data_IF_640120852539
#
_entry.id   IF_640120852539
#
_cell.length_a   1.000
_cell.length_b   1.000
_cell.length_c   1.000
_cell.angle_alpha   90.00
_cell.angle_beta   90.00
_cell.angle_gamma   90.00
#
_symmetry.space_group_name_H-M   'P 1'
#
loop_
_entity.id
_entity.type
_entity.pdbx_description
1 polymer ?
#
# COMPACT_ATOMS: atom_id res chain seq x y z
N UNK A 1 -43.86 70.11 16.80
CA UNK A 1 -44.20 69.16 17.69
C UNK A 1 -43.60 67.84 16.89
N UNK A 2 -43.89 67.98 15.34
CA UNK A 2 -42.51 66.58 14.43
C UNK A 2 -41.41 66.48 14.22
N UNK A 3 -40.63 67.43 14.35
CA UNK A 3 -39.41 67.73 14.11
C UNK A 3 -38.17 66.70 15.19
N UNK A 4 -39.28 66.58 16.76
CA UNK A 4 -38.51 66.16 18.20
C UNK A 4 -38.58 64.92 17.94
N UNK A 5 -40.11 63.98 17.29
CA UNK A 5 -40.41 62.88 17.15
C UNK A 5 -39.52 62.13 16.34
N UNK A 6 -39.43 62.88 15.37
CA UNK A 6 -38.12 62.25 14.27
C UNK A 6 -36.61 61.82 14.77
N UNK A 7 -36.36 63.34 15.51
CA UNK A 7 -34.72 63.08 16.13
C UNK A 7 -35.11 61.96 16.89
N UNK A 8 -36.30 62.19 18.19
CA UNK A 8 -35.92 60.57 18.83
C UNK A 8 -36.09 59.27 18.42
N UNK A 9 -37.00 59.03 16.85
CA UNK A 9 -36.90 57.80 16.45
C UNK A 9 -35.30 57.48 15.84
N UNK A 10 -34.92 58.63 15.30
CA UNK A 10 -33.60 58.44 14.82
C UNK A 10 -32.32 57.87 16.16
N UNK A 11 -32.69 58.46 17.06
CA UNK A 11 -32.01 58.33 17.96
C UNK A 11 -31.79 56.64 18.99
N UNK A 12 -33.48 55.95 18.74
CA UNK A 12 -33.71 55.02 18.76
C UNK A 12 -33.28 54.11 18.08
N UNK A 13 -32.92 54.17 16.92
CA UNK A 13 -33.10 53.29 15.79
C UNK A 13 -31.17 53.13 15.72
N UNK A 14 -30.45 54.03 16.04
CA UNK A 14 -29.31 54.42 16.69
C UNK A 14 -28.87 53.13 18.04
N UNK A 15 -29.57 53.37 18.98
CA UNK A 15 -29.25 52.75 20.17
C UNK A 15 -29.98 50.97 20.05
N UNK A 16 -30.59 51.16 18.87
CA UNK A 16 -31.02 49.24 18.45
C UNK A 16 -29.81 48.63 17.45
N UNK A 17 -29.06 50.06 16.66
CA UNK A 17 -28.06 49.08 15.82
C UNK A 17 -27.10 49.31 16.36
N UNK A 18 -26.65 49.77 17.59
CA UNK A 18 -25.45 50.02 18.63
C UNK A 18 -25.62 48.35 19.37
N UNK A 19 -26.74 48.46 19.73
CA UNK A 19 -27.02 47.10 20.70
C UNK A 19 -27.30 45.85 20.03
N UNK A 20 -27.13 45.84 18.42
CA UNK A 20 -27.31 44.74 17.50
C UNK A 20 -25.72 44.34 16.94
N UNK A 21 -24.99 45.65 17.06
CA UNK A 21 -23.43 45.27 16.80
C UNK A 21 -22.78 44.90 18.20
N UNK A 22 -23.09 45.44 18.97
CA UNK A 22 -22.68 44.64 20.58
C UNK A 22 -23.16 43.32 21.05
N UNK A 23 -23.93 43.12 20.36
CA UNK A 23 -24.83 41.46 20.73
C UNK A 23 -23.89 40.48 19.23
N UNK A 24 -23.64 40.97 18.43
CA UNK A 24 -23.44 40.06 17.42
C UNK A 24 -21.50 40.08 17.66
N UNK A 25 -20.33 41.67 18.17
CA UNK A 25 -19.46 41.31 18.64
C UNK A 25 -19.55 40.80 20.21
N UNK A 26 -20.45 40.79 20.57
CA UNK A 26 -20.55 40.04 22.16
C UNK A 26 -20.57 38.27 21.79
N UNK A 27 -21.30 38.11 20.52
CA UNK A 27 -21.32 36.52 20.67
C UNK A 27 -20.34 36.26 19.76
N UNK A 28 -19.94 36.85 18.83
CA UNK A 28 -18.26 36.75 18.13
C UNK A 28 -17.62 36.87 19.18
N UNK A 29 -17.21 37.63 20.55
CA UNK A 29 -16.36 37.45 21.79
C UNK A 29 -16.19 36.23 22.14
N UNK A 30 -17.47 35.51 22.21
CA UNK A 30 -17.49 34.05 22.53
C UNK A 30 -16.96 33.09 22.15
N UNK A 31 -16.60 33.31 20.88
CA UNK A 31 -15.21 32.52 19.88
C UNK A 31 -13.84 33.01 19.75
N UNK A 32 -13.77 33.23 20.77
CA UNK A 32 -12.33 33.41 20.79
C UNK A 32 -11.45 32.29 20.58
N UNK A 33 -11.00 32.34 19.53
CA UNK A 33 -10.38 31.09 19.15
C UNK A 33 -8.86 31.31 20.14
N UNK A 34 -9.11 31.15 21.32
CA UNK A 34 -7.25 30.93 21.70
C UNK A 34 -6.61 29.64 21.12
N UNK A 35 -6.32 30.43 19.75
CA UNK A 35 -4.89 29.63 19.16
C UNK A 35 -4.75 29.18 20.41
N UNK A 36 -4.38 28.34 21.22
CA UNK A 36 -3.44 28.08 22.02
C UNK A 36 -2.23 27.60 21.42
N UNK A 37 -0.86 27.66 20.36
CA UNK A 37 0.09 27.28 20.33
C UNK A 37 0.82 26.64 21.21
N UNK A 38 0.12 25.96 21.87
CA UNK A 38 0.76 25.39 23.78
C UNK A 38 0.93 23.60 22.55
N UNK A 39 1.68 22.89 23.51
CA UNK A 39 2.40 21.83 23.02
C UNK A 39 0.78 20.76 24.15
N UNK A 40 0.82 19.45 23.29
CA UNK A 40 0.04 18.85 24.04
C UNK A 40 0.48 17.97 25.01
N UNK A 41 1.98 17.85 24.71
CA UNK A 41 2.94 17.31 25.84
C UNK A 41 4.17 18.23 26.33
N UNK A 42 4.56 18.26 27.62
CA UNK A 42 5.19 19.24 27.69
C UNK A 42 5.95 18.03 28.27
N UNK A 43 7.72 17.86 27.44
CA UNK A 43 9.00 17.86 27.79
C UNK A 43 8.69 15.72 27.70
N UNK A 44 8.25 15.32 26.79
CA UNK A 44 7.93 13.71 25.79
C UNK A 44 9.45 13.34 25.88
N UNK A 45 9.29 12.34 26.47
CA UNK A 45 11.10 11.98 26.43
C UNK A 45 11.14 10.49 25.45
N UNK A 46 11.21 11.63 24.54
CA UNK A 46 10.97 10.57 23.25
C UNK A 46 11.95 9.69 22.70
N UNK A 47 13.46 10.05 23.60
CA UNK A 47 14.43 9.22 23.40
C UNK A 47 14.52 7.70 24.33
N UNK A 48 13.70 7.86 25.54
CA UNK A 48 13.24 6.86 26.08
C UNK A 48 12.03 5.69 25.81
N UNK A 49 11.28 6.10 24.56
CA UNK A 49 10.04 5.03 24.04
C UNK A 49 11.34 3.72 23.77
N UNK A 50 11.14 2.56 23.72
CA UNK A 50 11.06 1.02 23.66
C UNK A 50 10.04 0.79 22.70
N UNK A 51 8.64 0.79 23.33
CA UNK A 51 7.76 0.35 22.66
C UNK A 51 6.26 1.76 22.76
N UNK A 52 6.01 1.23 21.62
CA UNK A 52 4.80 1.96 20.90
C UNK A 52 3.26 1.42 20.88
N UNK A 53 2.11 0.93 21.65
CA UNK A 53 0.66 0.47 21.41
C UNK A 53 0.10 1.23 20.72
N UNK A 54 -0.75 1.06 19.40
CA UNK A 54 -1.39 1.56 18.85
C UNK A 54 -2.70 0.48 19.06
N UNK A 55 -3.87 1.19 19.69
CA UNK A 55 -5.21 0.48 19.39
C UNK A 55 -6.75 0.70 18.91
N UNK A 56 -7.36 0.60 18.63
CA UNK A 56 -8.52 0.64 18.00
C UNK A 56 -9.48 -0.69 18.69
N UNK A 57 -10.78 -0.75 18.46
CA UNK A 57 -11.78 -1.39 18.82
C UNK A 57 -11.49 -3.45 18.21
N UNK A 58 -11.02 -2.88 17.06
CA UNK A 58 -10.85 -4.05 16.48
C UNK A 58 -9.39 -4.28 16.14
N UNK A 59 -8.30 -3.73 16.38
CA UNK A 59 -6.98 -4.12 16.19
C UNK A 59 -5.87 -3.07 16.98
N UNK A 60 -5.02 -4.21 17.41
CA UNK A 60 -3.78 -3.47 17.73
C UNK A 60 -2.65 -3.50 17.15
N UNK A 61 -1.52 -2.69 17.06
CA UNK A 61 -0.14 -2.69 16.44
C UNK A 61 0.53 -2.37 18.14
N UNK A 62 1.50 -3.21 17.72
CA UNK A 62 2.73 -3.08 19.28
C UNK A 62 4.09 -3.35 18.39
N UNK A 63 4.82 -1.94 18.77
CA UNK A 63 6.18 -1.65 17.96
C UNK A 63 6.82 -1.69 19.50
N UNK A 64 7.88 -2.54 19.29
CA UNK A 64 8.61 -2.96 20.36
C UNK A 64 10.33 -3.11 19.69
N UNK A 65 11.14 -2.07 20.52
CA UNK A 65 12.35 -2.15 20.18
C UNK A 65 13.56 -3.12 20.92
N UNK A 66 14.18 -3.93 19.93
CA UNK A 66 14.65 -4.92 20.25
C UNK A 66 16.33 -5.03 19.96
N UNK A 67 17.03 -4.48 21.16
CA UNK A 67 18.55 -4.17 20.64
C UNK A 67 18.55 -2.91 20.30
N UNK A 68 19.20 -2.63 18.67
CA UNK A 68 18.93 -1.65 17.54
C UNK A 68 17.23 -1.11 16.57
N UNK A 69 16.70 -2.39 16.87
CA UNK A 69 16.08 -2.56 15.45
C UNK A 69 14.72 -2.74 16.30
N UNK A 70 13.70 -1.78 15.68
CA UNK A 70 12.12 -2.01 15.80
C UNK A 70 11.17 -3.09 15.18
N UNK A 71 10.75 -3.87 16.08
CA UNK A 71 9.49 -5.06 15.11
C UNK A 71 8.01 -4.96 15.93
N UNK A 72 7.56 -5.41 14.92
CA UNK A 72 6.27 -5.18 15.14
C UNK A 72 5.62 -7.00 15.63
N UNK A 73 4.92 -6.84 16.85
CA UNK A 73 4.99 -8.30 17.73
C UNK A 73 3.73 -9.08 17.40
N UNK A 74 2.47 -8.00 16.89
CA UNK A 74 1.74 -9.59 15.53
C UNK A 74 2.24 -10.18 14.78
N UNK A 75 3.46 -9.60 13.89
CA UNK A 75 3.65 -10.45 12.74
C UNK A 75 5.14 -10.95 13.70
N UNK A 76 4.98 -11.74 14.67
CA UNK A 76 6.45 -12.66 14.86
C UNK A 76 7.90 -11.92 14.71
N UNK A 77 7.65 -10.08 15.58
CA UNK A 77 9.01 -9.72 15.20
C UNK A 77 9.81 -9.58 14.52
N UNK A 78 8.53 -9.26 13.27
CA UNK A 78 9.15 -8.89 11.74
C UNK A 78 9.63 -7.08 12.14
N UNK A 79 10.93 -6.70 11.06
CA UNK A 79 11.12 -5.71 11.24
C UNK A 79 10.25 -4.61 10.74
N UNK A 80 9.60 -3.70 11.80
CA UNK A 80 9.14 -2.21 12.05
C UNK A 80 9.25 -1.13 10.75
N UNK A 81 8.98 -0.62 9.89
CA UNK A 81 9.13 0.66 9.01
C UNK A 81 9.73 1.91 10.23
N UNK A 82 10.78 2.10 10.57
CA UNK A 82 11.32 2.96 10.98
C UNK A 82 10.72 4.45 10.79
N UNK A 83 10.69 4.91 9.68
CA UNK A 83 10.19 6.12 9.35
C UNK A 83 9.33 6.34 9.85
N UNK A 84 8.40 5.56 9.35
CA UNK A 84 6.83 5.74 10.17
C UNK A 84 6.89 6.28 11.53
N UNK A 85 7.96 4.97 12.62
CA UNK A 85 7.66 5.26 14.07
C UNK A 85 8.17 6.35 14.38
N UNK A 86 9.51 6.67 13.72
CA UNK A 86 10.25 8.24 13.75
C UNK A 86 8.98 9.16 13.66
N UNK A 87 8.38 9.15 12.50
CA UNK A 87 7.25 10.30 11.86
C UNK A 87 6.36 10.64 12.45
N UNK A 88 5.78 9.12 13.43
CA UNK A 88 4.60 9.38 14.43
C UNK A 88 5.01 10.05 16.06
N UNK A 89 6.68 9.90 16.08
CA UNK A 89 7.21 9.87 17.42
C UNK A 89 7.16 11.86 17.12
N UNK A 90 7.81 11.73 16.17
CA UNK A 90 7.78 13.85 15.83
C UNK A 90 6.88 14.28 15.94
N UNK A 91 5.32 13.47 15.09
CA UNK A 91 4.20 13.82 15.38
C UNK A 91 3.64 14.48 16.29
N UNK A 92 3.63 13.26 17.56
CA UNK A 92 3.26 13.33 18.66
C UNK A 92 4.12 14.19 19.65
N UNK A 93 5.51 14.50 19.43
CA UNK A 93 6.48 15.40 20.32
C UNK A 93 5.94 17.06 19.64
N UNK A 94 5.41 17.23 18.64
CA UNK A 94 5.17 18.65 18.07
C UNK A 94 3.73 18.59 18.03
N UNK A 95 3.52 17.90 18.61
CA UNK A 95 1.52 18.35 18.60
C UNK A 95 1.10 19.48 19.59
N UNK A 96 0.42 20.32 18.98
CA UNK A 96 -0.03 21.38 19.18
C UNK A 96 -1.54 21.30 19.38
N UNK A 97 -2.33 21.86 20.37
CA UNK A 97 -3.52 22.59 20.58
C UNK A 97 -3.55 23.49 19.48
N UNK A 98 -4.60 23.11 18.75
CA UNK A 98 -5.04 24.75 17.69
C UNK A 98 -6.53 25.01 18.46
N UNK A 99 -7.56 23.74 19.51
CA UNK A 99 -8.34 24.30 19.87
C UNK A 99 -8.84 23.32 21.34
N UNK A 100 -8.95 24.30 22.17
CA UNK A 100 -9.54 23.53 23.96
C UNK A 100 -10.31 23.28 23.91
N UNK A 101 -11.49 22.71 24.39
CA UNK A 101 -12.62 22.27 24.82
C UNK A 101 -12.77 22.02 25.96
N UNK A 102 -14.05 22.44 27.12
CA UNK A 102 -13.80 21.51 27.91
C UNK A 102 -15.25 20.96 28.12
N UNK A 103 -15.61 19.47 28.03
CA UNK A 103 -16.33 18.53 27.56
C UNK A 103 -16.75 17.79 28.58
N UNK A 104 -18.09 17.34 29.30
CA UNK A 104 -18.01 16.42 30.39
C UNK A 104 -18.05 15.20 29.75
N UNK A 105 -17.75 13.91 30.16
CA UNK A 105 -17.78 12.71 29.96
C UNK A 105 -18.70 12.14 28.61
N UNK A 106 -20.05 12.22 29.44
CA UNK A 106 -21.46 11.98 28.51
C UNK A 106 -20.77 12.39 26.67
N UNK A 107 -20.41 13.27 26.84
CA UNK A 107 -19.79 13.63 24.90
C UNK A 107 -18.62 12.75 24.31
N UNK A 108 -17.88 12.18 25.21
CA UNK A 108 -16.66 11.64 24.58
C UNK A 108 -16.93 10.55 23.61
N UNK A 109 -18.29 9.97 23.67
CA UNK A 109 -18.30 8.99 22.36
C UNK A 109 -18.86 9.39 21.54
N UNK A 110 -19.39 10.73 21.07
CA UNK A 110 -19.53 11.56 19.59
C UNK A 110 -18.57 12.03 19.59
N UNK A 111 -17.37 12.11 19.74
CA UNK A 111 -15.81 12.88 20.02
C UNK A 111 -15.12 11.56 19.15
N UNK A 112 -15.18 10.55 19.78
CA UNK A 112 -14.94 9.13 19.48
C UNK A 112 -13.61 9.22 20.49
N UNK A 113 -13.60 9.92 21.47
CA UNK A 113 -12.31 9.75 22.42
C UNK A 113 -12.53 9.25 24.07
N UNK A 114 -13.73 7.98 23.59
CA UNK A 114 -13.46 6.82 24.66
C UNK A 114 -12.24 6.08 24.21
N UNK A 115 -11.73 5.36 25.30
CA UNK A 115 -10.85 4.65 25.00
C UNK A 115 -11.40 2.84 24.29
N UNK A 116 -10.37 2.23 23.60
CA UNK A 116 -10.98 1.06 23.03
C UNK A 116 -11.61 0.17 24.17
N UNK A 117 -12.59 -0.74 23.80
CA UNK A 117 -13.03 -1.82 24.44
C UNK A 117 -14.35 -0.83 25.53
N UNK A 118 -14.98 0.54 25.62
CA UNK A 118 -15.27 1.04 25.73
C UNK A 118 -16.49 1.65 24.92
N UNK A 119 -17.19 0.56 24.00
CA UNK A 119 -18.34 0.80 22.98
C UNK A 119 -17.85 1.04 21.64
N UNK A 120 -19.06 1.20 20.39
CA UNK A 120 -18.35 1.26 19.34
C UNK A 120 -17.71 2.57 18.74
N UNK A 121 -18.12 4.27 19.64
CA UNK A 121 -17.93 4.89 19.41
C UNK A 121 -16.23 5.31 20.56
N UNK A 122 -15.61 4.32 20.46
CA UNK A 122 -14.17 4.65 20.73
C UNK A 122 -13.34 4.96 19.81
N UNK A 123 -11.97 5.86 20.06
CA UNK A 123 -11.55 6.47 19.68
C UNK A 123 -10.17 5.48 19.42
N UNK A 124 -9.00 5.80 18.91
CA UNK A 124 -7.36 4.89 18.52
C UNK A 124 -6.28 5.65 19.61
N UNK A 125 -6.37 4.44 20.70
CA UNK A 125 -5.51 5.17 21.90
C UNK A 125 -4.20 4.49 21.41
N UNK A 126 -2.66 5.56 21.35
CA UNK A 126 -1.55 5.63 21.23
C UNK A 126 -0.97 5.51 22.87
N UNK A 127 -0.29 4.48 23.13
CA UNK A 127 0.43 4.57 24.17
C UNK A 127 1.90 4.57 24.18
N UNK A 128 2.69 5.66 24.41
CA UNK A 128 3.93 5.50 24.66
C UNK A 128 4.55 5.07 25.86
N UNK A 129 5.85 3.68 25.62
CA UNK A 129 6.29 3.47 26.94
C UNK A 129 7.72 3.33 26.61
N UNK A 130 8.45 3.43 27.82
CA UNK A 130 9.97 3.25 28.12
C UNK A 130 9.96 1.67 28.76
N UNK A 131 11.24 1.97 29.00
CA UNK A 131 11.84 0.22 29.73
C UNK A 131 10.90 -0.06 30.82
N UNK A 132 10.49 -1.45 30.96
CA UNK A 132 9.66 -1.91 31.81
C UNK A 132 8.92 -1.78 31.91
N UNK A 133 8.09 -1.29 30.68
CA UNK A 133 6.51 -1.19 30.28
C UNK A 133 6.39 0.41 31.05
N UNK A 134 7.16 1.37 31.59
CA UNK A 134 6.95 2.45 32.09
C UNK A 134 6.18 3.57 30.93
N UNK A 135 5.09 4.46 31.64
CA UNK A 135 4.12 4.90 30.82
C UNK A 135 4.79 6.20 30.48
N UNK A 136 5.41 6.40 29.25
CA UNK A 136 5.60 8.05 28.93
C UNK A 136 4.74 8.78 28.39
N UNK A 137 3.78 8.51 27.65
CA UNK A 137 2.76 9.34 27.59
C UNK A 137 1.24 8.59 26.70
N UNK A 138 0.51 8.75 26.73
CA UNK A 138 -0.99 8.43 26.13
C UNK A 138 -1.45 9.22 25.34
N UNK A 139 -2.25 8.74 24.18
CA UNK A 139 -2.94 9.85 23.65
C UNK A 139 -4.61 9.25 22.93
N UNK A 140 -5.59 9.29 22.85
CA UNK A 140 -6.73 9.30 22.22
C UNK A 140 -6.63 9.60 21.12
N UNK A 141 -6.82 9.45 19.64
CA UNK A 141 -7.54 9.84 18.77
C UNK A 141 -8.80 9.46 18.14
N UNK A 142 -9.23 11.08 18.26
CA UNK A 142 -11.13 10.67 17.99
C UNK A 142 -11.50 10.74 16.29
N UNK A 143 -12.24 11.11 16.28
CA UNK A 143 -13.41 11.99 15.38
C UNK A 143 -12.58 12.75 14.39
N UNK A 144 -12.41 12.37 12.87
CA UNK A 144 -12.08 13.59 12.46
C UNK A 144 -12.88 14.63 11.93
N UNK A 145 -12.44 15.85 12.04
CA UNK A 145 -13.46 17.07 11.44
C UNK A 145 -13.25 17.53 9.92
N UNK A 146 -13.66 17.23 9.24
CA UNK A 146 -13.84 17.86 7.76
C UNK A 146 -14.68 19.42 7.98
N UNK A 147 -13.88 20.38 7.77
CA UNK A 147 -14.36 21.47 7.22
C UNK A 147 -14.82 21.66 5.96
N UNK A 148 -16.13 21.33 5.69
CA UNK A 148 -16.81 22.16 4.27
C UNK A 148 -17.05 23.10 4.56
N UNK A 149 -16.21 24.31 4.49
CA UNK A 149 -16.42 25.18 3.67
C UNK A 149 -17.39 25.53 2.81
N UNK A 150 -18.24 25.70 1.97
CA UNK A 150 -19.15 25.58 1.29
C UNK A 150 -18.33 26.44 -0.07
N UNK A 151 -17.74 27.16 0.69
CA UNK A 151 -16.97 28.85 -0.86
C UNK A 151 -16.12 28.15 -1.50
N UNK A 152 -15.02 27.11 -0.92
CA UNK A 152 -13.36 27.31 -1.30
C UNK A 152 -13.41 25.87 -1.84
N UNK A 153 -13.30 24.91 -0.98
CA UNK A 153 -13.22 23.50 -1.65
C UNK A 153 -12.16 22.90 -0.74
N UNK A 154 -11.38 23.50 -0.33
CA UNK A 154 -10.39 23.72 0.76
C UNK A 154 -10.71 22.71 2.24
N UNK A 155 -10.91 21.46 1.92
CA UNK A 155 -11.19 21.01 3.71
C UNK A 155 -10.20 21.09 4.53
N UNK A 156 -10.27 22.03 6.00
CA UNK A 156 -9.19 21.87 6.90
C UNK A 156 -9.59 20.33 7.76
N UNK A 157 -8.94 19.59 7.24
CA UNK A 157 -8.80 18.43 8.29
C UNK A 157 -8.55 18.47 9.48
N UNK A 158 -9.58 18.09 10.14
CA UNK A 158 -8.90 18.26 11.81
C UNK A 158 -9.26 17.20 12.90
N UNK A 159 -8.60 16.64 13.94
CA UNK A 159 -8.96 15.56 14.71
C UNK A 159 -9.16 16.25 16.13
N UNK A 160 -9.99 15.17 16.33
CA UNK A 160 -10.20 15.55 17.89
C UNK A 160 -9.37 14.31 19.13
N UNK A 161 -8.53 14.95 19.78
CA UNK A 161 -7.59 14.24 20.48
C UNK A 161 -8.12 14.20 22.07
N UNK A 162 -7.68 13.67 22.74
CA UNK A 162 -8.11 13.49 24.32
C UNK A 162 -6.19 13.09 24.90
N UNK A 163 -5.97 13.70 25.69
CA UNK A 163 -4.91 13.30 26.64
C UNK A 163 -5.40 12.74 28.04
N UNK A 164 -5.25 11.34 28.31
CA UNK A 164 -6.08 10.87 29.37
C UNK A 164 -5.25 11.72 30.88
N UNK A 165 -3.81 12.01 30.90
CA UNK A 165 -2.97 12.94 32.07
C UNK A 165 -3.94 14.16 32.35
N UNK A 166 -4.67 14.35 31.43
CA UNK A 166 -4.96 15.83 31.22
C UNK A 166 -6.83 15.92 31.38
N UNK A 167 -7.57 15.90 32.58
CA UNK A 167 -8.84 15.21 32.67
C UNK A 167 -9.90 16.64 32.18
N UNK A 168 -10.87 15.90 31.75
CA UNK A 168 -12.30 17.07 31.20
C UNK A 168 -11.48 17.79 29.90
N UNK A 169 -10.76 17.74 29.43
CA UNK A 169 -9.78 18.65 27.91
C UNK A 169 -9.81 17.53 26.87
N UNK A 170 -10.86 18.49 25.64
CA UNK A 170 -10.23 17.90 24.26
C UNK A 170 -10.08 18.71 23.44
N UNK A 171 -8.94 18.28 22.87
CA UNK A 171 -8.17 18.98 21.84
C UNK A 171 -8.59 19.00 20.57
N UNK A 172 -8.46 20.30 19.45
CA UNK A 172 -8.93 19.86 18.23
C UNK A 172 -7.61 20.41 17.76
N UNK A 173 -6.98 19.40 16.97
CA UNK A 173 -5.42 19.33 16.27
C UNK A 173 -5.79 19.29 14.92
N UNK A 174 -4.74 20.49 14.05
CA UNK A 174 -4.61 20.04 12.52
C UNK A 174 -4.29 18.40 12.15
N UNK A 175 -3.32 17.71 13.10
CA UNK A 175 -3.27 16.73 12.48
C UNK A 175 -3.70 15.50 12.13
N UNK A 176 -3.29 14.72 10.84
CA UNK A 176 -4.27 13.72 10.41
C UNK A 176 -4.25 12.28 11.05
N UNK A 177 -3.48 12.20 11.41
CA UNK A 177 -2.61 10.82 12.37
C UNK A 177 -2.71 9.69 10.59
N UNK A 178 -1.68 9.52 9.61
CA UNK A 178 -1.84 8.93 8.45
C UNK A 178 -1.44 7.26 8.89
N UNK A 179 -2.10 6.37 8.82
CA UNK A 179 -1.77 4.71 8.69
C UNK A 179 -2.68 4.49 10.12
N UNK A 180 -3.16 4.93 11.21
CA UNK A 180 -3.75 4.63 12.12
C UNK A 180 -5.12 4.66 12.24
N UNK A 181 -6.15 5.45 10.93
CA UNK A 181 -7.28 5.01 10.94
C UNK A 181 -7.75 4.96 9.58
N UNK A 182 -7.78 3.47 9.45
CA UNK A 182 -7.92 2.02 10.11
C UNK A 182 -6.81 1.73 10.42
N UNK A 183 -6.87 1.32 11.48
CA UNK A 183 -5.98 0.62 12.53
C UNK A 183 -5.49 -0.78 11.91
N UNK A 184 -4.31 -0.81 10.84
CA UNK A 184 -3.96 -2.04 10.84
C UNK A 184 -2.61 -2.16 10.53
N UNK A 185 -2.30 -3.60 10.80
CA UNK A 185 -0.42 -4.15 11.19
C UNK A 185 0.13 -3.63 9.93
N UNK A 186 -0.17 -4.30 8.46
CA UNK A 186 0.80 -3.39 7.07
C UNK A 186 1.24 -2.61 6.81
N UNK A 187 0.70 -1.43 7.22
CA UNK A 187 1.63 -0.01 6.88
C UNK A 187 2.90 0.27 7.96
N UNK A 188 2.91 -0.93 8.89
CA UNK A 188 3.77 -0.64 9.96
C UNK A 188 5.38 -1.36 9.65
N UNK A 189 5.49 -2.37 8.45
CA UNK A 189 6.07 -3.32 8.47
C UNK A 189 7.20 -2.80 7.70
N UNK A 190 8.53 -2.99 7.68
CA UNK A 190 9.41 -2.42 6.74
C UNK A 190 9.27 -3.19 5.51
N UNK A 191 9.20 -2.53 4.49
CA UNK A 191 9.14 -3.13 3.00
C UNK A 191 10.03 -3.36 2.37
N UNK A 192 11.17 -3.21 2.98
CA UNK A 192 12.51 -3.37 1.99
C UNK A 192 12.61 -5.01 1.97
N UNK A 193 11.50 -5.13 0.87
CA UNK A 193 11.88 -6.52 0.60
C UNK A 193 13.32 -7.02 -0.51
N UNK A 194 13.05 -8.67 -0.70
CA UNK A 194 14.12 -8.55 -2.00
C UNK A 194 14.42 -7.82 -2.75
N UNK A 195 15.98 -7.20 -3.40
CA UNK A 195 15.88 -6.66 -4.42
C UNK A 195 16.76 -7.38 -5.40
N UNK A 196 16.27 -8.37 -6.20
CA UNK A 196 17.22 -9.28 -7.21
C UNK A 196 17.68 -8.21 -7.97
N UNK A 197 19.20 -8.04 -8.50
CA UNK A 197 19.97 -7.73 -9.12
C UNK A 197 19.79 -7.84 -10.26
N UNK A 198 20.34 -7.81 -11.53
CA UNK A 198 20.35 -8.12 -12.94
C UNK A 198 20.14 -9.48 -13.01
N UNK A 199 19.01 -9.63 -13.35
CA UNK A 199 18.89 -11.15 -13.61
C UNK A 199 19.19 -11.90 -14.37
N UNK A 200 19.56 -13.09 -14.23
CA UNK A 200 20.68 -14.23 -15.22
C UNK A 200 19.93 -15.26 -15.84
N UNK A 201 18.36 -15.98 -14.82
CA UNK A 201 17.78 -16.99 -14.93
C UNK A 201 16.78 -16.92 -14.70
N UNK A 202 15.26 -17.12 -15.19
CA UNK A 202 14.06 -17.82 -14.43
C UNK A 202 13.73 -18.84 -14.47
N UNK A 203 13.40 -19.70 -13.95
CA UNK A 203 13.09 -21.25 -13.93
C UNK A 203 11.95 -21.52 -12.93
N UNK A 204 10.69 -21.16 -14.07
CA UNK A 204 9.19 -21.78 -13.75
C UNK A 204 9.06 -23.45 -14.10
N UNK A 205 8.95 -23.56 -12.54
CA UNK A 205 8.52 -25.27 -12.29
C UNK A 205 6.93 -25.77 -13.08
N UNK A 206 6.95 -27.10 -13.30
CA UNK A 206 5.60 -27.51 -13.94
C UNK A 206 4.41 -27.15 -13.12
N UNK A 207 3.55 -26.52 -13.38
CA UNK A 207 2.23 -26.63 -12.00
C UNK A 207 0.96 -26.84 -12.89
N UNK A 208 0.27 -27.66 -12.41
CA UNK A 208 -1.35 -28.39 -13.17
C UNK A 208 -1.19 -28.48 -14.39
N UNK A 209 -1.47 -27.79 -15.60
CA UNK A 209 -1.56 -27.72 -17.01
C UNK A 209 -0.90 -27.49 -17.50
N UNK A 210 0.13 -26.44 -16.96
CA UNK A 210 1.58 -25.20 -16.97
C UNK A 210 2.42 -26.41 -17.45
N UNK A 211 3.33 -26.51 -18.39
CA UNK A 211 4.72 -27.15 -18.75
C UNK A 211 5.81 -26.95 -17.64
N UNK A 212 5.42 -25.02 -17.73
CA UNK A 212 6.82 -24.78 -16.88
C UNK A 212 7.62 -24.24 -18.37
N UNK A 213 8.15 -23.17 -17.55
CA UNK A 213 9.32 -22.63 -18.92
C UNK A 213 10.55 -22.22 -17.85
N UNK A 214 11.65 -21.77 -18.94
CA UNK A 214 12.59 -21.61 -18.30
C UNK A 214 13.15 -20.19 -19.17
N UNK A 215 13.80 -18.82 -18.74
CA UNK A 215 14.32 -17.96 -19.64
C UNK A 215 15.71 -17.86 -19.06
N UNK A 216 16.51 -17.70 -19.92
CA UNK A 216 17.85 -17.26 -19.69
C UNK A 216 18.63 -16.31 -20.41
N UNK A 217 19.46 -15.58 -19.77
CA UNK A 217 20.32 -14.42 -20.62
C UNK A 217 22.00 -14.94 -19.94
N UNK A 218 22.79 -14.31 -21.06
CA UNK A 218 24.18 -14.56 -20.65
C UNK A 218 24.81 -13.57 -20.34
N UNK A 219 24.78 -12.68 -20.07
CA UNK A 219 24.87 -10.85 -19.80
C UNK A 219 23.81 -9.74 -19.45
N UNK A 220 23.71 -9.42 -18.78
CA UNK A 220 22.77 -8.14 -18.07
C UNK A 220 21.91 -7.43 -19.20
N UNK A 221 23.16 -7.00 -20.63
CA UNK A 221 22.60 -6.50 -21.88
C UNK A 221 22.62 -7.08 -22.64
N UNK A 222 22.36 -8.53 -22.46
CA UNK A 222 22.19 -9.53 -23.36
C UNK A 222 20.39 -9.83 -23.54
N UNK A 223 19.61 -10.02 -24.39
CA UNK A 223 18.45 -10.52 -24.74
C UNK A 223 18.01 -11.14 -24.45
N UNK A 224 16.85 -11.52 -23.53
CA UNK A 224 16.20 -12.87 -23.03
C UNK A 224 15.77 -13.89 -23.91
N UNK A 225 16.39 -15.32 -23.50
CA UNK A 225 15.68 -16.46 -24.91
C UNK A 225 15.16 -17.49 -23.96
N UNK A 226 14.39 -17.88 -24.40
CA UNK A 226 13.85 -19.73 -23.90
C UNK A 226 14.47 -20.86 -23.89
N UNK A 227 14.62 -21.22 -22.97
CA UNK A 227 15.31 -22.47 -22.83
C UNK A 227 14.79 -23.37 -23.44
N UNK A 228 15.12 -24.48 -24.14
CA UNK A 228 14.40 -25.66 -24.71
C UNK A 228 13.54 -24.98 -24.89
N UNK A 229 13.58 -23.98 -26.43
CA UNK A 229 11.85 -23.50 -27.29
C UNK A 229 11.53 -24.89 -28.24
N UNK A 230 10.21 -24.92 -28.19
CA UNK A 230 9.70 -25.98 -29.27
C UNK A 230 9.67 -25.28 -30.83
N UNK A 231 9.46 -26.21 -31.64
CA UNK A 231 9.66 -26.14 -32.80
C UNK A 231 8.92 -24.69 -32.96
N UNK A 232 9.34 -23.61 -33.53
CA UNK A 232 8.13 -22.48 -33.46
C UNK A 232 8.22 -21.42 -32.71
N UNK A 233 8.37 -21.81 -31.43
CA UNK A 233 8.62 -20.93 -30.32
C UNK A 233 9.76 -19.58 -30.22
N UNK A 234 9.31 -18.54 -29.90
CA UNK A 234 10.24 -17.61 -29.98
C UNK A 234 9.25 -16.92 -28.20
N UNK A 235 10.51 -16.57 -27.54
CA UNK A 235 10.39 -15.58 -26.32
C UNK A 235 9.34 -13.91 -26.97
N UNK A 236 8.49 -14.08 -26.34
CA UNK A 236 7.44 -12.47 -26.33
C UNK A 236 8.85 -11.22 -26.22
N UNK A 237 8.43 -10.81 -27.13
CA UNK A 237 9.32 -9.32 -26.71
C UNK A 237 9.15 -8.36 -25.50
N UNK A 238 7.76 -8.24 -25.44
CA UNK A 238 7.23 -7.51 -24.32
C UNK A 238 7.52 -8.48 -22.78
N UNK A 239 7.33 -9.10 -22.94
CA UNK A 239 7.37 -10.07 -21.77
C UNK A 239 8.81 -10.23 -21.32
N UNK A 240 10.25 -10.53 -22.17
CA UNK A 240 10.82 -10.65 -22.11
C UNK A 240 11.88 -8.87 -21.09
N UNK A 241 11.03 -7.93 -22.00
CA UNK A 241 10.91 -6.80 -21.49
C UNK A 241 10.72 -6.52 -20.00
N UNK A 242 9.69 -6.67 -19.95
CA UNK A 242 9.03 -6.88 -18.05
C UNK A 242 9.68 -7.41 -17.39
N UNK A 243 10.71 -8.50 -17.74
CA UNK A 243 11.27 -9.27 -16.60
C UNK A 243 12.66 -8.29 -16.30
N UNK A 244 13.26 -7.67 -16.38
CA UNK A 244 13.61 -6.36 -16.53
C UNK A 244 13.78 -5.56 -14.94
N UNK A 245 12.60 -5.81 -14.80
CA UNK A 245 11.93 -4.55 -13.94
C UNK A 245 10.92 -5.65 -12.38
N UNK A 246 11.49 -6.57 -12.85
CA UNK A 246 11.11 -7.34 -11.73
C UNK A 246 11.14 -7.56 -10.12
N UNK A 247 10.21 -6.66 -9.43
CA UNK A 247 10.51 -6.24 -8.07
C UNK A 247 8.98 -6.57 -7.35
N UNK A 248 9.25 -7.93 -6.22
CA UNK A 248 7.87 -8.22 -5.83
C UNK A 248 7.91 -7.85 -4.64
N UNK A 249 6.25 -7.32 -3.78
CA UNK A 249 6.45 -6.56 -3.05
C UNK A 249 5.17 -7.24 -1.94
N UNK A 250 4.95 -7.11 -0.82
CA UNK A 250 4.39 -7.82 -0.12
C UNK A 250 3.22 -6.77 0.87
N UNK A 251 2.01 -7.06 0.98
CA UNK A 251 0.91 -6.76 2.11
C UNK A 251 1.21 -6.80 3.38
N UNK A 252 1.44 -8.00 3.62
CA UNK A 252 1.52 -8.59 5.11
C UNK A 252 2.48 -10.26 5.33
N UNK A 253 2.55 -9.91 6.49
CA UNK A 253 3.27 -11.34 6.87
C UNK A 253 2.66 -12.25 7.71
N UNK A 254 2.66 -13.80 7.49
CA UNK A 254 2.46 -14.57 8.26
C UNK A 254 4.11 -15.01 9.00
N UNK A 255 3.85 -15.83 10.55
CA UNK A 255 5.12 -16.74 11.01
C UNK A 255 5.29 -17.55 9.95
N UNK A 256 6.43 -18.24 9.62
CA UNK A 256 6.92 -19.39 8.71
C UNK A 256 6.21 -20.71 9.32
N UNK A 257 5.92 -20.43 10.46
CA UNK A 257 5.53 -21.99 11.32
C UNK A 257 3.41 -22.09 11.07
N UNK A 258 3.27 -20.88 10.22
CA UNK A 258 1.71 -20.79 10.16
C UNK A 258 1.09 -22.30 8.84
N UNK A 259 0.31 -22.58 9.55
CA UNK A 259 0.22 -23.74 8.87
C UNK A 259 0.19 -24.21 7.51
N UNK A 260 0.44 -24.91 6.85
CA UNK A 260 0.89 -25.39 5.75
C UNK A 260 -0.48 -25.52 4.85
N UNK A 261 -1.53 -26.01 5.78
CA UNK A 261 -2.73 -26.55 4.68
C UNK A 261 -3.60 -24.60 4.83
N UNK A 262 -3.21 -23.85 5.60
CA UNK A 262 -3.69 -22.52 5.82
C UNK A 262 -2.82 -21.78 4.37
N UNK A 263 -1.84 -21.99 4.28
CA UNK A 263 -0.77 -21.34 3.35
C UNK A 263 -0.47 -21.98 2.05
N UNK A 264 -1.16 -23.26 1.91
CA UNK A 264 -0.97 -24.26 0.81
C UNK A 264 0.58 -24.34 0.41
N UNK A 265 1.17 -23.97 1.42
CA UNK A 265 2.72 -24.35 1.34
C UNK A 265 3.43 -25.94 1.43
N UNK A 266 2.34 -27.08 1.78
CA UNK A 266 2.58 -28.17 1.58
C UNK A 266 2.88 -28.54 0.07
N UNK A 267 2.17 -27.89 -0.69
CA UNK A 267 2.77 -28.43 -1.84
C UNK A 267 2.95 -27.36 -3.04
N UNK A 268 3.66 -26.43 -2.60
CA UNK A 268 4.21 -25.24 -3.06
C UNK A 268 4.56 -25.37 -4.42
N UNK A 269 3.89 -24.36 -5.38
CA UNK A 269 4.64 -24.01 -6.86
C UNK A 269 5.63 -23.39 -7.04
N UNK A 270 6.99 -24.08 -7.45
CA UNK A 270 8.12 -23.38 -7.50
C UNK A 270 8.76 -22.21 -7.83
N UNK A 271 8.95 -21.32 -8.14
CA UNK A 271 9.98 -20.66 -9.39
C UNK A 271 11.38 -20.31 -8.63
N UNK A 272 12.45 -20.58 -9.47
CA UNK A 272 14.02 -20.15 -9.29
C UNK A 272 14.12 -19.18 -10.24
N UNK A 273 14.77 -18.07 -8.94
CA UNK A 273 15.27 -16.80 -10.08
C UNK A 273 16.78 -16.73 -9.42
N UNK A 274 18.03 -16.64 -10.54
CA UNK A 274 18.90 -16.26 -10.36
C UNK A 274 19.48 -14.90 -10.97
N UNK A 275 20.26 -14.55 -10.49
CA UNK A 275 21.16 -13.05 -10.92
C UNK A 275 22.14 -13.27 -10.82
N UNK A 276 22.75 -12.49 -11.85
CA UNK A 276 24.60 -12.04 -12.26
C UNK A 276 25.62 -11.75 -11.27
N UNK A 277 25.16 -11.49 -9.70
CA UNK A 277 25.68 -10.78 -8.62
C UNK A 277 25.41 -12.26 -8.02
N UNK A 278 25.16 -13.91 -8.72
CA UNK A 278 25.26 -15.07 -7.85
C UNK A 278 24.18 -15.14 -6.65
N UNK A 279 23.54 -14.68 -6.68
CA UNK A 279 22.04 -14.55 -5.73
C UNK A 279 21.34 -15.51 -6.51
N UNK A 280 20.44 -16.11 -5.66
CA UNK A 280 19.56 -17.40 -6.36
C UNK A 280 18.27 -17.20 -5.52
N UNK A 281 17.04 -17.14 -5.81
CA UNK A 281 15.70 -17.12 -4.61
C UNK A 281 15.31 -18.14 -5.03
N UNK A 282 14.67 -18.87 -4.30
CA UNK A 282 13.48 -19.93 -4.44
C UNK A 282 12.48 -19.71 -3.99
N UNK A 283 11.40 -19.21 -4.54
CA UNK A 283 10.33 -18.92 -4.45
C UNK A 283 8.99 -19.66 -4.36
N UNK A 284 9.09 -19.95 -3.06
CA UNK A 284 7.36 -21.29 -3.21
C UNK A 284 6.00 -20.35 -2.72
N UNK A 285 5.50 -20.69 -3.97
CA UNK A 285 4.06 -19.98 -3.85
C UNK A 285 2.58 -20.96 -3.48
N UNK A 286 2.26 -20.49 -2.24
CA UNK A 286 0.97 -21.23 -1.72
C UNK A 286 -0.38 -20.99 -2.64
N UNK A 287 -1.08 -21.38 -1.80
CA UNK A 287 -2.45 -20.68 -2.40
C UNK A 287 -2.89 -19.51 -2.10
N UNK A 288 -3.75 -19.27 -3.18
CA UNK A 288 -4.13 -17.74 -3.05
C UNK A 288 -4.72 -17.08 -1.62
N UNK A 289 -4.41 -16.06 -1.07
CA UNK A 289 -4.84 -15.12 0.13
C UNK A 289 -6.20 -14.46 0.17
N UNK A 290 -6.42 -13.92 1.33
CA UNK A 290 -7.22 -12.84 0.83
C UNK A 290 -6.72 -11.84 0.03
N UNK A 291 -7.47 -10.51 -0.46
CA UNK A 291 -7.04 -9.48 -1.52
C UNK A 291 -6.28 -9.41 -2.58
N UNK A 292 -6.86 -10.72 -3.39
CA UNK A 292 -6.23 -11.09 -4.38
C UNK A 292 -4.47 -11.35 -3.72
N UNK A 293 -4.03 -11.50 -2.78
CA UNK A 293 -2.31 -12.18 -2.51
C UNK A 293 -2.35 -12.99 -2.89
N UNK A 294 -0.88 -13.99 -2.75
CA UNK A 294 -0.90 -15.02 -2.35
C UNK A 294 0.31 -15.53 -1.54
N UNK A 295 0.52 -16.31 -0.79
CA UNK A 295 1.07 -16.89 0.18
C UNK A 295 2.57 -17.40 -0.74
N UNK A 296 3.63 -16.47 0.05
CA UNK A 296 5.26 -17.00 -0.84
C UNK A 296 5.72 -17.09 0.81
N UNK A 297 6.60 -18.30 0.71
CA UNK A 297 7.80 -18.65 1.95
C UNK A 297 9.40 -18.18 0.49
N UNK A 298 10.05 -17.77 0.66
CA UNK A 298 11.15 -17.26 -0.08
C UNK A 298 12.61 -18.10 1.07
N UNK A 299 13.50 -18.25 0.13
CA UNK A 299 14.87 -19.38 0.10
C UNK A 299 15.73 -18.64 -0.35
N UNK A 300 16.55 -17.94 0.14
CA UNK A 300 17.60 -17.08 -0.78
C UNK A 300 19.16 -17.77 -0.20
N UNK A 301 20.21 -17.93 -1.14
CA UNK A 301 21.19 -18.26 -1.11
C UNK A 301 22.11 -17.52 -2.91
N UNK A 302 23.52 -17.08 -2.06
CA UNK A 302 24.38 -17.06 -2.71
C UNK A 302 25.42 -17.51 -3.02
N UNK A 303 26.21 -17.97 -4.46
CA UNK A 303 27.40 -18.18 -4.40
C UNK A 303 27.82 -17.01 -5.10
N UNK A 304 29.25 -16.57 -3.88
CA UNK A 304 29.67 -15.21 -3.76
C UNK A 304 31.57 -15.44 -4.23
N UNK A 305 32.12 -15.18 -5.05
CA UNK A 305 33.80 -15.56 -5.12
C UNK A 305 34.58 -15.15 -4.09
N UNK A 306 35.20 -15.89 -3.48
CA UNK A 306 35.84 -15.40 -2.11
C UNK A 306 37.04 -14.70 -2.44
N UNK A 307 37.40 -14.94 -3.82
CA UNK A 307 39.00 -14.11 -4.55
C UNK A 307 38.44 -13.80 -6.15
N UNK A 308 39.03 -12.67 -6.28
CA UNK A 308 39.20 -12.03 -7.05
C UNK A 308 39.71 -12.73 -8.60
N UNK A 309 39.45 -12.76 -9.83
CA UNK A 309 40.87 -13.25 -10.63
C UNK A 309 41.28 -12.09 -11.36
N UNK A 310 42.51 -11.43 -10.87
CA UNK A 310 43.06 -10.69 -11.73
C UNK A 310 43.72 -11.19 -13.40
N UNK A 311 43.03 -10.06 -14.16
CA UNK A 311 43.68 -10.10 -15.21
C UNK A 311 45.39 -10.05 -15.02
N UNK A 312 45.87 -10.84 -16.24
CA UNK A 312 46.89 -10.83 -16.25
C UNK A 312 48.15 -9.44 -16.96
N UNK A 313 47.67 -8.93 -17.32
CA UNK A 313 47.79 -7.26 -18.16
C UNK A 313 47.80 -6.23 -16.82
N UNK A 314 47.47 -6.43 -15.44
CA UNK A 314 46.94 -5.17 -14.78
C UNK A 314 48.29 -4.52 -13.64
N UNK A 315 48.22 -3.56 -13.58
CA UNK A 315 49.33 -3.07 -12.86
C UNK A 315 48.81 -3.56 -11.64
N UNK A 316 50.79 -2.99 -10.91
CA UNK A 316 50.12 -2.97 -9.67
C UNK A 316 49.45 -2.31 -8.46
N UNK A 317 49.21 -0.86 -8.99
CA UNK A 317 48.41 0.39 -8.91
C UNK A 317 46.77 -0.31 -9.07
N UNK A 318 46.46 -0.81 -10.21
CA UNK A 318 45.06 -1.35 -10.40
C UNK A 318 44.97 -2.17 -10.12
N UNK A 319 45.59 -3.69 -9.72
CA UNK A 319 45.70 -4.56 -9.29
C UNK A 319 45.42 -4.15 -7.57
N UNK A 320 45.53 -3.43 -6.89
CA UNK A 320 45.37 -2.83 -5.55
C UNK A 320 44.05 -2.65 -5.62
N UNK A 321 43.67 -1.39 -6.37
CA UNK A 321 42.76 -0.42 -6.38
C UNK A 321 41.27 -1.69 -6.67
N UNK A 322 41.50 -2.53 -7.80
CA UNK A 322 40.62 -3.38 -7.98
C UNK A 322 40.31 -4.82 -6.85
N UNK A 323 41.34 -4.86 -5.85
CA UNK A 323 41.08 -5.62 -5.03
C UNK A 323 40.30 -4.68 -3.89
N UNK A 324 40.56 -4.12 -3.30
CA UNK A 324 40.05 -2.93 -2.91
C UNK A 324 38.70 -2.87 -3.01
N UNK A 325 37.99 -2.74 -4.54
CA UNK A 325 36.63 -2.22 -4.72
C UNK A 325 36.12 -4.04 -5.05
N UNK A 326 36.38 -5.06 -4.77
CA UNK A 326 36.34 -6.11 -5.48
C UNK A 326 35.91 -6.83 -3.38
N UNK A 327 36.65 -6.33 -2.61
CA UNK A 327 36.70 -6.98 -1.33
C UNK A 327 35.27 -6.00 -0.62
N UNK A 328 35.50 -4.67 -0.90
CA UNK A 328 33.65 -4.07 -0.64
C UNK A 328 32.99 -3.94 -1.07
N UNK A 329 32.67 -4.95 -2.38
CA UNK A 329 31.45 -5.38 -3.13
C UNK A 329 30.97 -6.76 -2.44
N UNK A 330 31.86 -7.66 -2.12
CA UNK A 330 32.20 -8.43 -1.30
C UNK A 330 31.26 -8.70 -0.25
N UNK A 331 31.88 -7.78 0.90
CA UNK A 331 31.68 -7.11 2.07
C UNK A 331 29.99 -7.09 1.85
N UNK A 332 29.68 -5.98 1.08
CA UNK A 332 28.35 -5.88 0.59
C UNK A 332 27.07 -6.61 0.24
N UNK A 333 27.72 -7.47 -0.44
CA UNK A 333 27.16 -8.59 -0.82
C UNK A 333 26.41 -9.94 0.24
N UNK A 334 27.12 -9.82 0.99
CA UNK A 334 27.54 -10.95 2.41
C UNK A 334 26.39 -10.30 3.28
N UNK A 335 26.46 -9.03 3.48
CA UNK A 335 25.73 -8.06 4.63
C UNK A 335 24.33 -7.84 3.69
N UNK A 336 23.88 -8.29 2.39
CA UNK A 336 22.61 -8.06 1.80
C UNK A 336 21.92 -9.69 1.71
N UNK A 337 22.99 -11.02 1.91
CA UNK A 337 22.62 -12.08 2.06
C UNK A 337 22.47 -12.54 3.26
N UNK A 338 22.78 -12.02 4.28
CA UNK A 338 22.38 -11.82 5.79
C UNK A 338 21.23 -11.20 5.74
N UNK A 339 21.14 -10.39 5.38
CA UNK A 339 19.68 -9.41 5.73
C UNK A 339 18.33 -10.26 5.15
N UNK A 340 18.97 -10.70 3.73
CA UNK A 340 17.81 -11.14 2.76
C UNK A 340 17.13 -12.77 3.25
N UNK A 341 18.56 -13.28 3.71
CA UNK A 341 18.26 -15.10 4.66
C UNK A 341 17.13 -14.94 5.61
N UNK A 342 17.52 -13.78 6.67
CA UNK A 342 15.83 -13.35 7.41
C UNK A 342 14.70 -13.44 6.99
N UNK A 343 14.39 -13.15 5.96
CA UNK A 343 13.44 -13.19 5.16
C UNK A 343 12.21 -14.51 5.52
N UNK A 344 13.39 -15.73 5.43
CA UNK A 344 13.02 -17.17 5.43
C UNK A 344 11.98 -17.56 6.47
N UNK A 345 11.86 -16.68 7.68
CA UNK A 345 11.38 -16.96 8.95
C UNK A 345 10.05 -15.91 8.67
N UNK A 346 9.66 -15.29 7.64
CA UNK A 346 8.05 -15.63 7.56
C UNK A 346 7.38 -16.00 6.08
N UNK A 347 6.22 -15.82 5.86
CA UNK A 347 5.30 -16.64 5.33
C UNK A 347 4.56 -15.02 4.43
N UNK A 348 4.72 -14.65 3.53
CA UNK A 348 4.72 -13.45 2.81
C UNK A 348 3.28 -13.10 2.07
N UNK A 349 2.93 -12.59 2.22
CA UNK A 349 1.11 -12.06 1.54
C UNK A 349 1.47 -11.13 0.08
N UNK A 350 1.79 -11.88 -0.61
CA UNK A 350 2.42 -11.14 -2.49
C UNK A 350 0.94 -11.00 -3.23
N UNK A 351 0.57 -10.00 -3.20
CA UNK A 351 -0.07 -9.17 -4.27
C UNK A 351 -0.19 -9.98 -5.24
N UNK A 352 -1.03 -10.59 -6.10
CA UNK A 352 -1.09 -11.20 -7.68
C UNK A 352 -0.63 -10.50 -8.50
N UNK A 353 -0.88 -9.33 -8.75
CA UNK A 353 -0.14 -8.35 -9.72
C UNK A 353 1.36 -8.06 -9.56
N UNK A 354 1.64 -8.54 -8.41
CA UNK A 354 3.58 -8.15 -8.20
C UNK A 354 4.04 -9.08 -8.81
N UNK A 355 3.31 -10.29 -8.90
CA UNK A 355 3.86 -11.32 -9.35
C UNK A 355 3.55 -11.91 -11.12
N UNK A 356 2.63 -11.24 -11.50
CA UNK A 356 2.06 -11.91 -12.69
C UNK A 356 2.81 -11.68 -13.79
N UNK A 357 4.56 -11.69 -13.91
CA UNK A 357 5.15 -12.08 -15.09
C UNK A 357 5.47 -13.35 -14.89
N UNK A 358 5.95 -13.65 -13.98
CA UNK A 358 6.40 -15.15 -13.51
C UNK A 358 5.64 -16.06 -13.28
N UNK A 359 4.10 -15.45 -12.88
CA UNK A 359 2.63 -16.70 -12.96
C UNK A 359 2.06 -16.67 -14.60
N UNK A 360 3.13 -16.05 -15.67
CA UNK A 360 2.70 -16.36 -16.97
C UNK A 360 2.63 -17.55 -17.02
N UNK A 361 1.53 -18.47 -18.21
CA UNK A 361 1.80 -19.56 -18.74
C UNK A 361 3.23 -19.70 -19.73
N UNK A 362 2.99 -20.47 -20.18
CA UNK A 362 4.24 -21.32 -21.41
C UNK A 362 3.68 -20.48 -22.37
N UNK A 363 2.32 -20.62 -22.61
CA UNK A 363 1.59 -20.09 -24.01
C UNK A 363 1.49 -18.56 -23.87
N UNK A 364 1.75 -17.88 -23.06
CA UNK A 364 1.63 -16.51 -23.13
C UNK A 364 2.50 -15.82 -23.00
N UNK A 365 4.02 -16.38 -22.60
CA UNK A 365 5.27 -16.14 -23.22
C UNK A 365 5.95 -16.23 -24.44
N UNK A 366 5.21 -16.56 -25.32
CA UNK A 366 5.83 -17.19 -26.60
C UNK A 366 5.05 -16.43 -27.72
N UNK A 367 5.61 -15.67 -28.57
CA UNK A 367 5.04 -14.81 -29.79
C UNK A 367 4.53 -15.86 -30.16
N UNK A 368 3.30 -15.62 -30.45
CA UNK A 368 2.48 -16.44 -31.77
C UNK A 368 3.21 -15.88 -33.15
N UNK A 369 3.88 -17.47 -34.27
CA UNK A 369 4.76 -16.88 -34.88
C UNK A 369 3.62 -16.04 -36.33
N UNK A 370 3.75 -15.05 -36.78
CA UNK A 370 3.30 -14.43 -37.26
C UNK A 370 3.69 -15.03 -38.59
N UNK A 371 2.47 -15.45 -39.83
CA UNK A 371 2.56 -16.10 -41.13
C UNK A 371 3.44 -15.71 -41.44
N UNK A 372 4.11 -16.00 -42.26
CA UNK A 372 5.70 -15.72 -43.08
C UNK A 372 4.63 -14.82 -44.13
N UNK A 373 5.54 -13.48 -44.19
CA UNK A 373 5.12 -13.13 -45.76
C UNK A 373 5.34 -13.74 -46.77
N UNK A 374 3.72 -13.86 -47.26
CA UNK A 374 3.85 -15.05 -48.48
C UNK A 374 5.21 -14.24 -49.74
N UNK A 375 6.38 -14.60 -50.03
CA UNK A 375 7.08 -14.14 -51.32
C UNK A 375 6.42 -13.85 -52.53
N UNK A 376 6.63 -12.24 -52.58
CA UNK A 376 6.34 -11.48 -53.73
C UNK A 376 6.98 -12.22 -55.05
N UNK A 377 5.79 -12.88 -55.09
CA UNK A 377 6.25 -14.14 -57.06
C UNK A 377 5.24 -15.08 -56.88
N UNK A 378 4.40 -15.41 -56.36
CA UNK A 378 3.42 -16.59 -57.04
C UNK A 378 2.38 -15.92 -57.78
N UNK A 379 2.25 -15.96 -58.67
CA UNK A 379 1.14 -15.39 -59.57
C UNK A 379 0.31 -16.70 -59.87
N UNK A 380 -0.90 -16.95 -59.19
CA UNK A 380 -1.70 -18.09 -59.51
C UNK A 380 -2.06 -17.74 -61.31
N UNK A 381 -2.00 -18.67 -62.19
CA UNK A 381 -2.56 -19.00 -63.15
C UNK A 381 -3.75 -19.17 -63.55
N UNK A 382 -4.41 -18.02 -64.45
CA UNK A 382 -5.94 -17.65 -64.64
C UNK A 382 -6.36 -19.33 -64.85
N UNK A 383 -7.62 -19.39 -64.29
CA UNK A 383 -8.54 -20.50 -64.40
C UNK A 383 -9.51 -19.87 -65.71
N UNK A 384 -9.40 -20.69 -66.20
CA UNK A 384 -11.30 -20.28 -67.39
C UNK A 384 -11.96 -20.31 -67.14
N UNK A 385 -13.05 -19.26 -66.76
CA UNK A 385 -14.40 -19.38 -66.61
C UNK A 385 -14.87 -19.00 -67.69
N UNK A 386 -16.14 -19.85 -68.34
CA UNK A 386 -17.36 -19.49 -69.40
C UNK A 386 -18.50 -19.11 -68.52
N UNK A 387 -18.78 -17.51 -69.90
CA UNK A 387 -19.65 -17.29 -68.96
C UNK A 387 -21.47 -17.35 -69.16
N UNK A 388 -22.17 -17.24 -68.16
CA UNK A 388 -23.74 -16.85 -68.59
C UNK A 388 -24.64 -16.99 -67.32
N UNK A 389 -25.21 -16.52 -67.72
CA UNK A 389 -25.91 -14.97 -67.83
C UNK A 389 -26.61 -14.83 -66.62
N UNK A 390 -27.02 -12.88 -66.78
CA UNK A 390 -28.00 -12.45 -66.21
C UNK A 390 -29.56 -12.38 -66.48
N UNK A 391 -30.40 -12.05 -65.20
CA UNK A 391 -30.86 -10.83 -65.14
C UNK A 391 -31.16 -10.05 -64.24
N UNK A 392 -31.38 -9.12 -64.31
CA UNK A 392 -32.11 -7.86 -64.37
C UNK A 392 -32.75 -7.62 -62.92
N UNK A 393 -32.33 -5.76 -62.40
CA UNK A 393 -32.55 -5.08 -61.40
C UNK A 393 -33.99 -5.16 -60.44
N UNK A 394 -34.06 -4.75 -59.43
CA UNK A 394 -34.81 -3.62 -58.81
C UNK A 394 -34.66 -3.40 -57.77
N UNK A 395 -34.18 -1.75 -57.74
CA UNK A 395 -34.70 -0.22 -56.93
C UNK A 395 -34.59 -1.15 -55.47
N UNK A 396 -33.24 0.25 -54.96
CA UNK A 396 -34.22 0.91 -53.42
C UNK A 396 -35.34 1.31 -53.34
N UNK A 397 -35.56 1.98 -52.03
CA UNK A 397 -34.72 2.69 -51.27
C UNK A 397 -34.70 3.03 -50.02
N UNK A 398 -34.22 3.63 -49.34
CA UNK A 398 -33.71 3.42 -47.36
C UNK A 398 -34.95 4.69 -47.36
N UNK A 399 -35.50 4.80 -46.26
CA UNK A 399 -34.96 5.81 -44.91
C UNK A 399 -35.88 5.16 -43.53
N UNK A 400 -34.77 5.83 -42.60
CA UNK A 400 -35.71 6.68 -41.62
C UNK A 400 -35.53 6.10 -40.14
N UNK A 401 -34.48 6.33 -39.27
CA UNK A 401 -34.99 6.96 -37.92
C UNK A 401 -35.71 6.64 -37.14
N UNK A 402 -35.01 5.72 -35.92
CA UNK A 402 -35.50 6.12 -34.41
C UNK A 402 -36.87 6.24 -33.96
N UNK A 403 -36.82 5.55 -32.96
CA UNK A 403 -36.29 6.38 -31.32
C UNK A 403 -36.48 4.88 -30.46
N UNK A 404 -35.68 5.10 -29.04
CA UNK A 404 -35.94 4.46 -27.98
C UNK A 404 -37.08 4.64 -27.08
N UNK A 405 -37.58 3.93 -26.18
CA UNK A 405 -37.69 4.42 -24.98
C UNK A 405 -37.44 3.21 -23.72
N UNK A 406 -37.11 4.02 -22.61
CA UNK A 406 -36.84 3.93 -21.41
C UNK A 406 -38.61 3.65 -20.60
N UNK A 407 -38.70 3.64 -19.48
CA UNK A 407 -38.50 2.55 -18.80
C UNK A 407 -39.93 1.79 -18.22
N UNK A 408 -39.81 0.80 -17.99
CA UNK A 408 -41.49 0.59 -16.88
C UNK A 408 -41.04 -0.29 -15.54
N UNK A 409 -41.35 0.32 -14.13
CA UNK A 409 -41.70 0.00 -13.16
C UNK A 409 -42.71 -1.33 -12.94
N UNK A 410 -42.50 -2.34 -12.12
CA UNK A 410 -43.71 -3.10 -11.41
C UNK A 410 -42.85 -3.62 -10.29
N UNK A 411 -42.34 -3.96 -8.90
CA UNK A 411 -43.46 -4.42 -8.06
C UNK A 411 -43.37 -5.91 -7.68
N UNK A 412 -43.54 -5.62 -6.20
CA UNK A 412 -42.97 -7.46 -5.56
C UNK A 412 -44.14 -7.93 -5.55
N UNK A 413 -44.27 -9.06 -4.35
CA UNK A 413 -43.95 -8.59 -3.14
C UNK A 413 -43.67 -10.06 -2.77
N UNK A 414 -42.48 -10.00 -1.31
CA UNK A 414 -42.53 -11.05 -0.52
C UNK A 414 -44.30 -11.79 0.30
N UNK A 415 -43.86 -13.18 0.73
CA UNK A 415 -44.23 -12.93 1.97
C UNK A 415 -42.93 -14.43 3.17
N UNK A 416 -42.70 -14.00 3.62
CA UNK A 416 -42.60 -14.82 5.12
C UNK A 416 -43.63 -15.24 5.96
N UNK A 417 -43.99 -16.35 6.58
CA UNK A 417 -43.53 -16.67 7.80
C UNK A 417 -43.43 -18.07 7.97
N UNK A 418 -43.04 -18.61 9.47
CA UNK A 418 -43.20 -19.27 10.42
C UNK A 418 -42.28 -20.73 10.24
N UNK A 419 -41.71 -20.36 11.56
CA UNK A 419 -41.60 -20.96 12.95
C UNK A 419 -41.83 -22.52 12.95
N UNK A 420 -41.27 -23.09 13.45
CA UNK A 420 -41.10 -24.36 14.38
C UNK A 420 -40.04 -25.70 15.08
N UNK A 421 -39.65 -25.35 16.03
CA UNK A 421 -39.61 -26.35 17.04
C UNK A 421 -37.72 -26.25 17.40
#
# INVERSE_FOLDING_TARGET
MRKNHLLLLVAAAILVGLAAIYLQISRSAGWNESRTDRSIFQNLAINDVTKIQIRSATSTVTLEKKGDQWRVAERDDYPADFEKIRDLIKTLWSLKAGQEMQVGPSQFGRLKVLPPGQGSDAGIEIDLKGEKEAKIASLIVGKSVDRSDNATGAAASGRFIFNPAVKDRIYLVSETFYNIDPLSVGPWLDKKFIVPGDLKEIDQAAWSNNPGWKVIRDDPKADWRLENPQSGEVLDKPFAQSLSNFAPSFTDVRPASASPDETGLNNPFQIQIKAFDGFTYDLLLGKQGPDKTRYLQLRVSADLPSVRTPDPKESQEDKKKKDEEFDKRNADLKQRLERETQFEKWVFLVPDWSLEQILKRRDEIVAKASPSPIPPGATPSPISSTPSPRPEASTSPSPTSAPSPSPSTSEGPSPSPTAGS
#
